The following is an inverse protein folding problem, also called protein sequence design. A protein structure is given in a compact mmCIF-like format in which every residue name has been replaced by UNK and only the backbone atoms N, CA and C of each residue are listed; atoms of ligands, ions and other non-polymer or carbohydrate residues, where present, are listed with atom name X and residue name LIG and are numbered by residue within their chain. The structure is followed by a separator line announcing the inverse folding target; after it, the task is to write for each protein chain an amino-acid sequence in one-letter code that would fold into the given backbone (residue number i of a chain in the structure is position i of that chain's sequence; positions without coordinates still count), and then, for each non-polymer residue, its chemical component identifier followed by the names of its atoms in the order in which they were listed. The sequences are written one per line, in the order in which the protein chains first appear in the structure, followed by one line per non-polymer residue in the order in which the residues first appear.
data_IF_618206953589
#
_entry.id   IF_618206953589
#
_cell.length_a   1.000
_cell.length_b   1.000
_cell.length_c   1.000
_cell.angle_alpha   90.00
_cell.angle_beta   90.00
_cell.angle_gamma   90.00
#
_symmetry.space_group_name_H-M   'P 1'
#
loop_
_entity.id
_entity.type
_entity.pdbx_description
1 polymer ?
#
# COMPACT_ATOMS: atom_id res chain seq x y z
N UNK A 1 -9.66 7.63 0.24
CA UNK A 1 -8.22 7.84 0.93
C UNK A 1 -7.64 6.91 1.51
N UNK A 2 -6.68 6.36 0.88
CA UNK A 2 -6.14 5.23 1.77
C UNK A 2 -4.91 5.20 2.35
N UNK A 3 -4.12 4.41 3.15
CA UNK A 3 -3.31 4.19 4.08
C UNK A 3 -2.87 2.87 3.99
N UNK A 4 -1.28 3.12 3.49
CA UNK A 4 -0.62 1.95 2.75
C UNK A 4 0.48 1.87 3.73
N UNK A 5 0.53 1.02 4.37
CA UNK A 5 2.03 0.22 4.87
C UNK A 5 2.58 -1.07 4.72
N UNK A 6 3.85 -0.60 4.52
CA UNK A 6 4.79 -1.55 3.66
C UNK A 6 5.90 -1.90 4.53
N UNK A 7 6.06 -3.31 5.07
CA UNK A 7 6.78 -3.53 5.49
C UNK A 7 8.60 -4.28 4.48
N UNK A 8 9.71 -3.88 5.29
CA UNK A 8 10.66 -4.40 4.74
C UNK A 8 11.93 -4.98 5.47
N UNK A 9 12.45 -5.55 4.41
CA UNK A 9 13.41 -6.52 4.59
C UNK A 9 14.61 -6.29 4.06
N UNK A 10 15.96 -5.93 4.42
CA UNK A 10 17.19 -5.18 3.26
C UNK A 10 16.95 -3.86 3.05
N UNK A 11 16.02 -3.04 3.55
CA UNK A 11 16.21 -1.79 3.36
C UNK A 11 16.47 -0.84 4.71
N UNK A 12 17.24 -0.24 4.72
CA UNK A 12 18.00 0.30 5.76
C UNK A 12 17.14 2.16 5.84
N UNK A 13 17.00 2.57 7.05
CA UNK A 13 16.55 3.86 7.22
C UNK A 13 16.75 5.18 6.83
N UNK A 14 15.89 5.60 6.53
CA UNK A 14 16.20 7.05 5.80
C UNK A 14 17.04 6.38 4.65
N UNK A 15 16.99 5.78 3.73
CA UNK A 15 17.37 5.08 2.25
C UNK A 15 16.58 5.88 1.58
N UNK A 16 17.32 6.28 0.35
CA UNK A 16 16.69 6.98 -1.14
C UNK A 16 15.52 6.06 -1.02
N UNK A 17 15.67 4.93 -1.28
CA UNK A 17 14.69 3.19 -1.54
C UNK A 17 13.17 3.72 -0.82
N UNK A 18 13.52 4.12 0.22
CA UNK A 18 12.37 4.32 1.15
C UNK A 18 11.34 5.75 0.62
N UNK A 19 12.61 6.34 0.46
CA UNK A 19 11.90 7.80 -0.38
C UNK A 19 10.93 7.81 -1.71
N UNK A 20 11.56 6.35 -2.60
CA UNK A 20 11.03 6.31 -3.43
C UNK A 20 9.74 5.34 -3.79
N UNK A 21 9.52 4.96 -2.00
CA UNK A 21 8.22 4.09 -2.21
C UNK A 21 7.09 5.08 -1.63
N UNK A 22 7.57 5.70 -0.91
CA UNK A 22 6.71 7.30 -0.45
C UNK A 22 6.83 7.82 -1.62
N UNK A 23 7.13 8.40 -2.70
CA UNK A 23 6.57 8.79 -3.71
C UNK A 23 5.86 8.01 -4.52
N UNK A 24 6.21 6.99 -5.09
CA UNK A 24 5.39 6.20 -6.02
C UNK A 24 4.28 5.29 -5.86
N UNK A 25 4.10 4.81 -4.17
CA UNK A 25 2.83 4.54 -3.73
C UNK A 25 1.87 5.44 -4.16
N UNK A 26 1.81 6.90 -3.79
CA UNK A 26 0.57 7.12 -3.85
C UNK A 26 0.36 7.72 -5.36
N UNK A 27 1.35 7.82 -6.60
CA UNK A 27 1.09 7.76 -7.80
C UNK A 27 0.42 6.68 -8.07
N UNK A 28 0.79 5.07 -7.69
CA UNK A 28 0.11 4.37 -8.10
C UNK A 28 -1.36 4.06 -7.92
N UNK A 29 -1.38 4.50 -6.58
CA UNK A 29 -2.69 5.07 -6.19
C UNK A 29 -3.34 4.96 -7.06
N UNK A 30 -3.06 6.65 -7.31
CA UNK A 30 -4.00 7.55 -8.40
C UNK A 30 -4.24 6.94 -9.77
N UNK A 31 -3.33 6.45 -10.13
CA UNK A 31 -3.23 5.93 -11.34
C UNK A 31 -4.23 4.51 -11.48
N UNK A 32 -4.17 3.49 -10.75
CA UNK A 32 -4.43 2.35 -11.15
C UNK A 32 -6.17 2.31 -10.35
N UNK A 33 -5.82 2.86 -8.90
CA UNK A 33 -7.86 2.70 -7.83
C UNK A 33 -8.02 3.83 -7.91
N UNK A 34 -7.73 5.06 -8.65
CA UNK A 34 -8.06 6.36 -8.63
C UNK A 34 -8.25 7.23 -6.79
N UNK A 35 -7.54 7.28 -6.05
CA UNK A 35 -7.98 7.59 -5.18
C UNK A 35 -6.69 8.93 -5.36
N UNK A 36 -6.72 9.83 -4.23
CA UNK A 36 -5.98 10.62 -4.31
C UNK A 36 -4.42 10.95 -3.71
N UNK A 37 -3.64 11.26 -4.16
CA UNK A 37 -2.38 11.37 -4.01
C UNK A 37 -2.00 11.90 -2.84
N UNK A 38 -2.16 13.23 -3.01
CA UNK A 38 -2.01 14.18 -1.81
C UNK A 38 -2.80 13.63 -0.89
N UNK A 39 -3.84 12.73 -0.33
CA UNK A 39 -4.30 12.76 1.18
C UNK A 39 -3.84 10.86 0.86
N UNK A 40 -3.09 10.29 0.41
CA UNK A 40 -2.45 8.61 0.61
C UNK A 40 -1.46 8.97 1.85
N UNK A 41 -1.62 7.78 2.23
CA UNK A 41 -0.70 8.30 3.56
C UNK A 41 0.38 6.80 3.59
N UNK A 42 0.88 6.86 3.42
CA UNK A 42 2.43 5.72 3.03
C UNK A 42 3.36 5.57 4.83
N UNK A 43 2.84 4.62 5.23
CA UNK A 43 4.21 4.04 6.41
C UNK A 43 5.00 2.77 5.67
N UNK A 44 6.41 3.23 5.54
CA UNK A 44 7.32 1.97 5.50
C UNK A 44 8.07 1.81 6.61
N UNK A 45 8.52 0.50 6.91
CA UNK A 45 9.09 0.26 8.27
C UNK A 45 9.60 -1.04 8.40
N UNK A 46 10.71 -0.86 8.74
CA UNK A 46 12.10 -2.31 8.87
C UNK A 46 11.18 -3.49 9.76
N UNK A 47 11.25 -4.51 8.98
CA UNK A 47 11.08 -5.84 10.05
C UNK A 47 12.18 -5.96 10.72
N UNK A 48 12.00 -6.58 11.55
CA UNK A 48 13.07 -7.15 12.62
C UNK A 48 14.11 -7.85 11.88
N UNK A 49 15.54 -7.86 12.04
CA UNK A 49 16.72 -8.59 11.71
C UNK A 49 16.33 -9.92 11.80
N UNK A 50 16.49 -10.65 10.68
CA UNK A 50 16.11 -12.07 10.30
C UNK A 50 14.66 -12.48 11.35
N UNK A 51 13.80 -11.71 10.94
CA UNK A 51 12.08 -12.28 11.31
C UNK A 51 11.54 -12.37 10.19
N UNK A 52 12.19 -12.44 8.92
CA UNK A 52 11.31 -12.46 7.62
C UNK A 52 11.99 -13.97 7.32
N UNK A 53 10.59 -14.99 7.43
CA UNK A 53 11.07 -16.16 6.16
C UNK A 53 9.87 -16.66 5.75
N UNK A 54 10.65 -17.36 4.47
CA UNK A 54 9.71 -18.26 3.24
C UNK A 54 9.71 -19.60 3.52
N UNK A 55 8.60 -20.56 3.35
CA UNK A 55 8.97 -21.65 4.05
C UNK A 55 10.16 -22.44 4.64
N UNK A 56 9.97 -21.62 6.15
CA UNK A 56 11.19 -21.68 7.33
C UNK A 56 12.76 -21.36 6.78
N UNK A 57 12.81 -20.81 5.64
CA UNK A 57 14.52 -20.36 5.38
C UNK A 57 14.20 -18.83 5.32
N UNK A 58 14.92 -18.48 5.85
CA UNK A 58 15.13 -16.74 6.14
C UNK A 58 14.92 -15.93 4.63
N UNK A 59 14.87 -15.16 4.25
CA UNK A 59 14.72 -14.51 3.21
C UNK A 59 15.24 -12.81 3.65
N UNK A 60 15.86 -12.28 2.09
CA UNK A 60 16.16 -10.62 2.24
C UNK A 60 16.95 -10.35 1.36
N UNK A 61 16.26 -9.53 0.74
CA UNK A 61 15.41 -8.42 0.66
C UNK A 61 13.82 -9.19 0.35
N UNK A 62 12.73 -8.89 1.51
CA UNK A 62 11.78 -8.63 1.50
C UNK A 62 10.91 -7.74 1.28
N UNK A 63 9.77 -7.78 1.00
CA UNK A 63 8.70 -6.96 1.03
C UNK A 63 7.22 -7.48 1.54
N UNK A 64 6.47 -6.67 1.93
CA UNK A 64 5.00 -6.65 2.01
C UNK A 64 3.90 -5.39 2.29
N UNK A 65 3.30 -5.37 1.04
CA UNK A 65 2.51 -3.53 0.81
C UNK A 65 1.16 -4.53 1.22
N UNK A 66 0.53 -3.44 1.68
CA UNK A 66 -0.74 -3.56 2.54
C UNK A 66 -1.62 -2.23 2.23
N UNK A 67 -2.42 -2.24 1.61
CA UNK A 67 -3.15 -0.87 1.02
C UNK A 67 -4.82 -1.22 1.56
N UNK A 68 -5.21 0.01 2.31
CA UNK A 68 -6.60 0.16 2.84
C UNK A 68 -7.11 1.03 2.03
N UNK A 69 -8.18 0.38 1.45
CA UNK A 69 -9.71 1.78 0.42
C UNK A 69 -10.72 0.86 0.94
N UNK A 70 -11.61 1.88 1.04
CA UNK A 70 -12.79 1.84 0.69
C UNK A 70 -13.89 0.39 0.09
N UNK A 71 -14.57 -0.26 0.87
CA UNK A 71 -15.42 -1.36 0.45
C UNK A 71 -15.80 -0.70 -0.70
N UNK A 72 -16.19 -2.13 -2.16
CA UNK A 72 -17.00 -1.36 -3.27
C UNK A 72 -16.72 0.29 -4.10
N UNK A 73 -15.56 0.51 -3.71
CA UNK A 73 -14.75 1.80 -4.58
C UNK A 73 -13.98 1.55 -6.11
N UNK A 74 -13.32 0.19 -5.91
CA UNK A 74 -12.56 -0.52 -7.07
C UNK A 74 -12.87 -1.87 -7.29
N UNK A 75 -13.17 -2.33 -8.73
CA UNK A 75 -13.62 -3.56 -9.53
C UNK A 75 -12.43 -4.64 -9.21
N UNK A 76 -12.54 -5.46 -8.73
CA UNK A 76 -11.90 -7.01 -9.12
C UNK A 76 -10.73 -6.73 -10.02
N UNK A 77 -10.52 -6.02 -11.58
CA UNK A 77 -9.52 -5.80 -12.57
C UNK A 77 -8.46 -4.56 -12.01
N UNK A 78 -9.12 -3.96 -11.21
CA UNK A 78 -8.58 -2.67 -10.50
C UNK A 78 -7.61 -2.94 -9.45
N UNK A 79 -7.93 -3.89 -9.00
CA UNK A 79 -7.03 -4.53 -7.94
C UNK A 79 -6.30 -5.58 -8.18
N UNK A 80 -6.57 -6.39 -9.41
CA UNK A 80 -5.35 -7.13 -10.01
C UNK A 80 -4.54 -5.78 -10.68
N UNK A 81 -4.83 -5.51 -10.96
CA UNK A 81 -3.67 -4.53 -11.89
C UNK A 81 -3.17 -3.73 -11.03
N UNK A 82 -3.42 -3.24 -9.23
CA UNK A 82 -2.57 -2.75 -8.58
C UNK A 82 -1.37 -3.81 -8.06
N UNK A 83 -2.18 -4.95 -7.35
CA UNK A 83 -1.45 -6.13 -7.26
C UNK A 83 -0.37 -6.06 -8.47
N UNK A 84 -0.14 -6.31 -9.34
CA UNK A 84 0.80 -6.28 -10.11
C UNK A 84 1.85 -5.14 -10.28
N UNK A 85 1.10 -4.00 -10.59
CA UNK A 85 2.19 -2.64 -10.60
C UNK A 85 2.88 -2.58 -9.23
N UNK A 86 2.36 -2.33 -7.95
CA UNK A 86 2.88 -2.62 -6.65
C UNK A 86 3.40 -3.42 -6.63
N UNK A 87 3.84 -4.88 -6.97
CA UNK A 87 4.80 -6.14 -6.86
C UNK A 87 6.14 -5.59 -7.88
N UNK A 88 5.59 -4.77 -8.91
CA UNK A 88 7.04 -4.38 -10.25
C UNK A 88 7.48 -2.94 -9.20
N UNK A 89 6.89 -2.39 -8.27
CA UNK A 89 7.20 -1.04 -7.56
C UNK A 89 8.44 -1.13 -6.40
N UNK A 90 8.09 -2.54 -5.71
CA UNK A 90 8.97 -3.35 -4.36
C UNK A 90 9.65 -4.02 -5.90
N UNK A 91 9.69 -4.46 -6.58
CA UNK A 91 10.61 -5.71 -7.21
C UNK A 91 11.55 -4.63 -7.76
N UNK A 92 11.73 -2.96 -8.50
CA UNK A 92 12.42 -2.58 -9.08
C UNK A 92 12.86 -1.62 -7.14
N UNK A 93 12.55 -1.77 -6.61
CA UNK A 93 12.89 -0.44 -5.48
C UNK A 93 13.53 -1.25 -4.63
N UNK A 94 13.74 -2.30 -4.62
CA UNK A 94 14.45 -3.28 -3.45
C UNK A 94 16.01 -3.70 -3.79
N UNK A 95 16.62 -4.29 -3.05
CA UNK A 95 18.15 -4.12 -3.54
C UNK A 95 18.16 -5.58 -3.78
N UNK A 96 18.07 -5.83 -4.83
CA UNK A 96 18.03 -7.42 -5.38
C UNK A 96 16.49 -8.44 -5.22
N UNK A 97 16.33 -9.69 -5.65
CA UNK A 97 15.06 -10.29 -6.34
C UNK A 97 14.54 -10.83 -5.08
N UNK A 98 13.07 -10.35 -4.64
CA UNK A 98 12.47 -10.73 -4.08
C UNK A 98 11.76 -12.18 -4.21
N UNK A 99 11.34 -13.13 -3.04
CA UNK A 99 11.16 -14.06 -3.36
C UNK A 99 9.76 -14.06 -3.57
N UNK A 100 9.19 -15.02 -4.68
CA UNK A 100 8.06 -15.06 -5.11
C UNK A 100 6.69 -15.18 -4.19
N UNK A 101 7.02 -15.05 -2.81
CA UNK A 101 6.15 -15.23 -1.98
C UNK A 101 6.04 -13.75 -1.46
N UNK A 102 5.74 -12.83 -2.09
CA UNK A 102 5.65 -11.62 -1.84
C UNK A 102 4.00 -11.07 -1.73
N UNK A 103 4.15 -10.33 -0.74
CA UNK A 103 2.54 -10.33 -0.94
C UNK A 103 1.99 -8.85 -1.24
N UNK A 104 1.07 -8.09 -1.94
CA UNK A 104 0.89 -7.35 -2.11
C UNK A 104 -0.96 -7.62 -1.74
N UNK A 105 -1.55 -6.69 -0.75
CA UNK A 105 -2.92 -7.02 -0.11
C UNK A 105 -3.70 -5.76 -0.28
N UNK A 106 -4.75 -5.96 -0.80
CA UNK A 106 -6.00 -4.66 -1.44
C UNK A 106 -6.81 -5.25 0.40
N UNK A 107 -6.99 -3.97 1.69
CA UNK A 107 -7.73 -4.60 2.05
C UNK A 107 -9.56 -3.57 1.90
N UNK A 108 -9.76 -3.89 1.85
CA UNK A 108 -11.30 -3.25 1.46
C UNK A 108 -11.96 -2.84 2.97
N UNK A 109 -12.30 -2.02 3.45
CA UNK A 109 -12.98 -1.57 4.55
C UNK A 109 -14.45 -0.49 4.75
N UNK A 110 -15.29 -0.96 5.35
CA UNK A 110 -16.05 -0.56 5.12
C UNK A 110 -16.25 1.08 5.15
N UNK A 111 -17.25 1.78 4.70
CA UNK A 111 -17.22 3.11 4.40
C UNK A 111 -17.72 3.77 5.91
N UNK A 112 -18.35 3.40 6.57
CA UNK A 112 -18.42 4.00 8.57
C UNK A 112 -17.66 3.43 9.22
N UNK A 113 -16.52 2.43 8.86
CA UNK A 113 -15.72 2.12 9.73
C UNK A 113 -14.33 2.56 9.85
N UNK A 114 -14.15 3.14 9.14
CA UNK A 114 -12.76 3.72 9.29
C UNK A 114 -13.04 5.38 8.37
N UNK A 115 -12.05 6.80 9.04
CA UNK A 115 -12.35 7.89 8.00
C UNK A 115 -10.55 8.51 8.11
N UNK A 116 -10.47 9.61 8.08
CA UNK A 116 -9.67 10.80 7.81
C UNK A 116 -9.98 11.76 8.25
N UNK A 117 -9.25 12.68 9.07
CA UNK A 117 -9.15 14.32 9.68
C UNK A 117 -10.42 14.33 10.58
N UNK A 118 -10.84 12.71 11.03
CA UNK A 118 -12.16 12.74 12.54
C UNK A 118 -13.58 12.64 11.35
N UNK A 119 -13.13 12.43 10.36
CA UNK A 119 -14.73 11.99 9.79
C UNK A 119 -14.65 10.96 9.19
N UNK A 120 -15.59 10.34 8.91
CA UNK A 120 -15.79 8.86 8.15
C UNK A 120 -15.86 8.95 6.96
N UNK A 121 -15.65 8.11 5.96
CA UNK A 121 -15.28 8.19 4.84
C UNK A 121 -16.89 7.98 4.23
N UNK A 122 -17.78 7.39 5.11
CA UNK A 122 -19.05 7.57 4.46
C UNK A 122 -19.75 8.93 4.77
N UNK A 123 -19.53 9.84 5.87
CA UNK A 123 -20.03 10.94 6.30
C UNK A 123 -19.35 11.85 4.84
N UNK A 124 -18.06 11.80 4.71
CA UNK A 124 -17.54 12.48 3.18
C UNK A 124 -18.24 11.74 2.17
N UNK A 125 -18.86 11.16 1.62
CA UNK A 125 -19.44 10.44 0.69
C UNK A 125 -20.98 11.32 0.56
N UNK A 126 -21.39 11.47 1.96
CA UNK A 126 -23.10 11.94 2.04
C UNK A 126 -22.83 13.33 1.98
N UNK A 127 -21.79 14.02 2.31
CA UNK A 127 -21.23 15.85 2.13
C UNK A 127 -20.77 16.09 0.65
N UNK A 128 -20.17 15.33 -0.12
CA UNK A 128 -19.86 15.21 -1.54
C UNK A 128 -21.31 15.68 -2.12
N UNK A 129 -22.24 14.22 -1.82
CA UNK A 129 -23.34 13.59 -2.38
C UNK A 129 -24.42 14.98 -2.21
N UNK A 130 -24.25 15.99 -1.25
CA UNK A 130 -25.44 16.47 -1.22
C UNK A 130 -24.74 18.08 -1.52
N UNK A 131 -23.15 18.26 -1.98
CA UNK A 131 -22.69 19.42 -2.35
C UNK A 131 -23.07 18.92 -4.02
N UNK A 132 -22.90 18.09 -4.13
CA UNK A 132 -22.61 17.64 -5.74
C UNK A 132 -24.40 17.89 -6.92
#
# INVERSE_FOLDING_TARGET
MPFIRVTTAGLETGSERITALQRGIPALMAEVLGKRADLTAVLVEPAPAGGWSVGGMAVTPAAHLEARVTLGTNSAEEKARFVAAAHDLLARTLPGPLPLATYVVVQEVPADGWGYGGVTQAQRAREAAARG
#
